data_IF_888179394613
#
_entry.id   IF_888179394613
#
_cell.length_a   1.000
_cell.length_b   1.000
_cell.length_c   1.000
_cell.angle_alpha   90.00
_cell.angle_beta   90.00
_cell.angle_gamma   90.00
#
_symmetry.space_group_name_H-M   'P 1'
#
loop_
_entity.id
_entity.type
_entity.pdbx_description
1 polymer ?
#
# COMPACT_ATOMS: atom_id res chain seq x y z
N UNK A 1 -0.01 -24.89 3.15
CA UNK A 1 -0.04 -24.82 1.76
C UNK A 1 -1.20 -24.58 1.57
N UNK A 2 -1.38 -23.40 0.64
CA UNK A 2 -2.50 -23.06 -0.06
C UNK A 2 -2.88 -23.63 -0.89
N UNK A 3 -4.20 -24.31 -1.07
CA UNK A 3 -4.26 -24.73 -2.44
C UNK A 3 -4.01 -24.07 -4.28
N UNK A 4 -4.08 -24.45 -4.91
CA UNK A 4 -4.04 -24.30 -6.14
C UNK A 4 -4.96 -23.19 -6.94
N UNK A 5 -5.27 -22.30 -6.77
CA UNK A 5 -5.86 -21.31 -7.50
C UNK A 5 -6.32 -21.36 -8.67
N UNK A 6 -7.51 -22.18 -9.15
CA UNK A 6 -8.07 -22.12 -10.56
C UNK A 6 -7.81 -20.65 -11.22
N UNK A 7 -7.37 -20.47 -12.29
CA UNK A 7 -7.65 -19.33 -13.34
C UNK A 7 -9.47 -18.93 -13.13
N UNK A 8 -9.60 -17.64 -12.84
CA UNK A 8 -10.83 -17.31 -13.32
C UNK A 8 -11.16 -17.45 -14.75
N UNK A 9 -12.25 -17.85 -15.58
CA UNK A 9 -12.54 -17.87 -16.68
C UNK A 9 -12.78 -16.86 -17.34
N UNK A 10 -13.23 -16.05 -16.56
CA UNK A 10 -13.26 -14.42 -17.18
C UNK A 10 -12.80 -12.79 -16.73
N UNK A 11 -11.49 -13.68 -16.52
CA UNK A 11 -10.83 -12.52 -16.05
C UNK A 11 -9.89 -12.04 -17.34
N UNK A 12 -9.61 -10.75 -17.13
CA UNK A 12 -8.77 -10.54 -18.20
C UNK A 12 -7.55 -10.85 -18.19
N UNK A 13 -6.41 -10.79 -19.20
CA UNK A 13 -5.16 -10.78 -18.98
C UNK A 13 -4.04 -9.62 -18.12
N UNK A 14 -4.88 -8.51 -17.88
CA UNK A 14 -4.62 -7.67 -17.60
C UNK A 14 -4.97 -7.45 -16.06
N UNK A 15 -6.55 -7.98 -15.95
CA UNK A 15 -6.46 -8.24 -14.30
C UNK A 15 -6.05 -9.18 -13.73
N UNK A 16 -5.53 -10.56 -14.31
CA UNK A 16 -4.80 -11.62 -13.92
C UNK A 16 -3.34 -11.26 -13.43
N UNK A 17 -2.51 -10.07 -13.77
CA UNK A 17 -1.60 -9.51 -13.61
C UNK A 17 -1.40 -8.15 -12.62
N UNK A 18 -2.37 -7.39 -12.67
CA UNK A 18 -2.59 -6.12 -11.95
C UNK A 18 -1.85 -6.58 -10.45
N UNK A 19 -2.28 -7.47 -9.89
CA UNK A 19 -1.69 -7.24 -8.28
C UNK A 19 -0.43 -8.07 -8.27
N UNK A 20 0.34 -8.91 -9.18
CA UNK A 20 1.68 -8.75 -9.29
C UNK A 20 2.32 -7.41 -9.08
N UNK A 21 1.91 -6.43 -10.32
CA UNK A 21 2.72 -4.96 -10.37
C UNK A 21 2.20 -4.21 -9.06
N UNK A 22 1.43 -4.04 -8.17
CA UNK A 22 0.92 -3.89 -6.87
C UNK A 22 1.77 -4.15 -6.12
N UNK A 23 1.99 -5.69 -5.45
CA UNK A 23 2.19 -6.12 -5.02
C UNK A 23 3.79 -5.71 -4.88
N UNK A 24 4.33 -5.71 -6.53
CA UNK A 24 5.86 -5.42 -6.46
C UNK A 24 6.49 -4.23 -6.19
N UNK A 25 5.20 -2.99 -5.96
CA UNK A 25 5.70 -1.66 -5.95
C UNK A 25 5.58 -1.23 -4.33
N UNK A 26 4.65 -2.28 -3.48
CA UNK A 26 4.80 -2.43 -2.32
C UNK A 26 5.93 -3.07 -1.48
N UNK A 27 6.45 -3.90 -1.98
CA UNK A 27 7.86 -5.06 -1.87
C UNK A 27 9.33 -4.00 -1.73
N UNK A 28 8.74 -3.11 -3.29
CA UNK A 28 9.98 -2.89 -3.26
C UNK A 28 10.43 -1.21 -2.40
N UNK A 29 9.28 -0.68 -1.92
CA UNK A 29 9.48 0.14 -0.80
C UNK A 29 9.88 -0.21 0.87
N UNK A 30 9.47 -1.66 1.01
CA UNK A 30 9.88 -1.91 2.28
C UNK A 30 11.33 -2.38 1.67
N UNK A 31 12.03 -2.91 0.59
CA UNK A 31 13.02 -2.98 0.90
C UNK A 31 14.50 -2.04 0.45
N UNK A 32 13.44 -0.83 0.29
CA UNK A 32 14.39 0.12 -0.31
C UNK A 32 15.47 0.47 0.72
N UNK A 33 15.05 0.58 2.06
CA UNK A 33 16.27 0.96 2.92
C UNK A 33 17.24 -0.49 3.48
N UNK A 34 16.87 -1.31 2.81
CA UNK A 34 18.09 -2.24 2.63
C UNK A 34 18.94 -2.26 1.26
N UNK A 35 18.68 -1.41 0.28
CA UNK A 35 19.31 -1.00 -0.64
C UNK A 35 19.59 0.36 -0.88
N UNK A 36 19.52 0.56 0.78
CA UNK A 36 19.99 1.91 0.67
C UNK A 36 19.39 3.27 -0.37
N UNK A 37 18.09 3.14 -0.54
CA UNK A 37 17.50 4.13 -1.46
C UNK A 37 16.79 4.82 -0.62
N UNK A 38 15.79 5.82 -0.91
CA UNK A 38 15.04 6.94 -0.48
C UNK A 38 13.75 6.13 -0.50
N UNK A 39 12.90 6.14 0.26
CA UNK A 39 11.78 5.96 0.09
C UNK A 39 10.49 7.33 -0.09
N UNK A 40 9.75 7.83 -1.08
CA UNK A 40 8.92 8.96 -1.05
C UNK A 40 7.52 8.44 -1.54
N UNK A 41 6.57 8.70 -0.04
CA UNK A 41 5.51 8.85 -0.07
C UNK A 41 4.24 9.65 -1.23
N UNK A 42 3.58 8.91 -1.95
CA UNK A 42 3.46 9.61 -3.25
C UNK A 42 1.89 9.28 -3.15
N UNK A 43 1.34 9.90 -3.41
CA UNK A 43 -0.52 10.22 -3.60
C UNK A 43 -0.70 10.36 -5.73
N UNK A 44 -2.01 10.36 -5.72
CA UNK A 44 -2.35 10.60 -7.01
C UNK A 44 -1.36 10.47 -8.15
N UNK A 45 -1.73 9.33 -8.76
CA UNK A 45 -0.79 8.49 -10.00
C UNK A 45 -0.82 9.52 -10.89
N UNK A 46 -0.01 10.28 -11.49
CA UNK A 46 0.41 11.64 -11.99
C UNK A 46 1.09 11.69 -13.11
N UNK A 47 1.46 10.19 -13.27
CA UNK A 47 2.73 9.86 -14.25
C UNK A 47 4.16 9.97 -14.01
N UNK A 48 4.48 10.77 -13.00
CA UNK A 48 5.83 10.80 -12.38
C UNK A 48 6.77 9.60 -11.91
N UNK A 49 6.26 8.69 -12.25
CA UNK A 49 6.70 7.50 -11.60
C UNK A 49 8.80 7.42 -12.31
N UNK A 50 8.65 7.73 -13.73
CA UNK A 50 9.67 7.72 -14.10
C UNK A 50 10.88 8.86 -13.58
N UNK A 51 10.42 9.97 -13.60
CA UNK A 51 10.78 11.25 -12.73
C UNK A 51 11.52 10.76 -11.18
N UNK A 52 10.55 9.96 -10.64
CA UNK A 52 11.22 9.53 -8.93
C UNK A 52 11.86 8.45 -8.81
N UNK A 53 11.78 7.58 -10.00
CA UNK A 53 12.91 6.19 -10.27
C UNK A 53 14.63 7.10 -10.98
N UNK A 54 14.43 7.85 -11.93
CA UNK A 54 15.03 8.48 -12.12
C UNK A 54 16.57 9.69 -10.98
N UNK A 55 16.12 10.14 -10.08
CA UNK A 55 16.49 10.62 -8.59
C UNK A 55 16.74 9.31 -7.94
N UNK A 56 16.37 7.71 -8.18
CA UNK A 56 16.80 6.87 -7.11
C UNK A 56 16.19 6.62 -6.27
N UNK A 57 15.14 7.16 -6.17
CA UNK A 57 13.97 6.98 -5.13
C UNK A 57 12.51 5.62 -5.63
N UNK A 58 12.46 5.54 -4.23
CA UNK A 58 11.38 4.33 -4.29
C UNK A 58 9.89 5.03 -4.08
N UNK A 59 9.23 5.04 -5.02
CA UNK A 59 7.60 5.32 -4.35
C UNK A 59 6.72 4.32 -3.77
N UNK A 60 6.40 4.94 -2.26
CA UNK A 60 5.55 3.94 -1.80
C UNK A 60 3.86 4.94 -2.70
N UNK A 61 3.55 4.35 -3.15
CA UNK A 61 2.29 4.38 -3.21
C UNK A 61 1.15 4.09 -2.88
N UNK A 62 0.48 5.36 -1.81
CA UNK A 62 -0.42 5.36 -0.45
C UNK A 62 -2.06 4.63 -1.26
N UNK A 63 -2.03 5.02 -2.78
CA UNK A 63 -3.50 4.35 -3.30
C UNK A 63 -3.60 2.77 -3.41
N UNK A 64 -2.53 2.44 -4.13
CA UNK A 64 -2.19 0.88 -4.28
C UNK A 64 -2.15 0.75 -3.02
N UNK A 65 -1.46 0.45 -1.62
CA UNK A 65 -1.77 0.06 -0.08
C UNK A 65 -3.24 0.20 0.13
N UNK A 66 -3.70 1.26 0.06
CA UNK A 66 -5.23 1.04 0.42
C UNK A 66 -6.79 0.33 -0.20
N UNK A 67 -5.86 0.67 -2.04
CA UNK A 67 -6.89 -0.01 -2.57
C UNK A 67 -6.51 -1.74 -2.45
N UNK A 68 -5.12 -2.40 -2.18
CA UNK A 68 -5.53 -3.82 -1.58
C UNK A 68 -6.08 -3.88 -0.09
N UNK A 69 -5.94 -2.92 0.67
CA UNK A 69 -6.04 -2.98 2.13
C UNK A 69 -8.30 -3.15 1.51
N UNK A 70 -8.50 -2.95 0.78
CA UNK A 70 -9.91 -2.42 0.27
C UNK A 70 -10.52 -3.84 -0.07
N UNK A 71 -9.86 -4.35 -1.05
CA UNK A 71 -9.88 -5.65 -1.91
C UNK A 71 -9.74 -6.73 -1.16
N UNK A 72 -8.65 -6.57 0.06
CA UNK A 72 -9.09 -7.77 1.21
C UNK A 72 -9.95 -7.36 2.80
N UNK A 73 -10.56 -6.07 2.21
CA UNK A 73 -11.32 -6.19 3.58
C UNK A 73 -10.86 -6.12 4.76
N UNK A 74 -9.79 -5.63 5.21
CA UNK A 74 -8.81 -5.02 6.08
C UNK A 74 -8.66 -3.59 5.78
N UNK A 75 -9.18 -2.63 5.27
CA UNK A 75 -9.30 -1.03 5.15
C UNK A 75 -9.66 -0.67 6.91
N UNK A 76 -10.78 -1.11 7.11
CA UNK A 76 -11.60 -0.83 8.68
C UNK A 76 -10.66 -0.84 9.82
N UNK A 77 -9.87 -1.41 10.06
CA UNK A 77 -8.72 -1.26 11.22
C UNK A 77 -7.72 -0.04 11.23
N UNK A 78 -7.83 0.28 9.52
CA UNK A 78 -6.79 1.25 9.96
C UNK A 78 -7.64 2.65 9.86
N UNK A 79 -9.03 2.57 8.75
CA UNK A 79 -10.03 3.98 8.97
C UNK A 79 -10.95 4.37 10.18
N UNK A 80 -10.52 3.25 11.02
CA UNK A 80 -11.09 3.36 12.62
C UNK A 80 -9.97 3.90 13.49
N UNK A 81 -8.61 3.45 13.08
CA UNK A 81 -7.59 3.89 13.53
C UNK A 81 -7.63 5.78 13.36
N UNK A 82 -7.79 6.16 11.91
CA UNK A 82 -7.91 7.75 11.76
C UNK A 82 -8.68 8.04 12.76
N UNK A 83 -10.02 7.27 12.28
CA UNK A 83 -11.08 8.14 12.98
C UNK A 83 -11.05 8.53 14.72
N UNK A 84 -10.18 7.58 15.07
CA UNK A 84 -10.16 7.90 16.81
C UNK A 84 -8.93 8.50 16.82
N UNK A 85 -8.13 9.28 16.14
CA UNK A 85 -7.51 10.81 16.13
C UNK A 85 -8.36 12.10 15.30
N UNK A 86 -9.74 11.65 15.13
CA UNK A 86 -10.68 12.93 15.24
C UNK A 86 -10.31 13.25 13.23
N UNK A 87 -9.52 12.47 12.16
CA UNK A 87 -10.04 12.65 11.14
C UNK A 87 -11.56 12.29 10.54
N UNK A 88 -12.12 13.03 9.96
CA UNK A 88 -13.76 13.17 9.44
C UNK A 88 -13.43 11.82 8.38
N UNK A 89 -14.28 10.89 8.49
CA UNK A 89 -15.23 10.11 7.33
C UNK A 89 -15.30 10.60 6.27
N UNK A 90 -15.58 11.87 6.24
CA UNK A 90 -15.87 12.20 4.80
C UNK A 90 -14.11 12.59 4.27
N UNK A 91 -13.28 12.22 4.27
CA UNK A 91 -12.31 12.28 3.99
C UNK A 91 -12.27 11.18 2.78
N UNK A 92 -10.98 11.55 1.75
CA UNK A 92 -10.56 9.93 0.97
C UNK A 92 -10.25 9.00 1.51
N UNK A 93 -11.01 7.89 1.48
CA UNK A 93 -10.37 6.78 2.02
C UNK A 93 -9.03 5.96 2.04
N UNK A 94 -7.92 6.37 0.89
CA UNK A 94 -6.88 5.91 0.69
C UNK A 94 -6.11 7.12 1.16
N UNK A 95 -6.51 8.06 2.04
CA UNK A 95 -5.98 9.05 2.68
C UNK A 95 -5.75 8.27 4.28
N UNK A 96 -7.31 8.61 4.35
CA UNK A 96 -7.46 8.05 5.83
C UNK A 96 -6.77 6.55 6.00
N UNK A 97 -6.87 5.48 5.28
CA UNK A 97 -6.36 3.82 5.50
C UNK A 97 -5.27 4.13 5.34
N UNK A 98 -3.82 5.15 4.89
CA UNK A 98 -2.52 5.19 4.91
C UNK A 98 -1.96 5.90 6.26
N UNK A 99 -3.04 7.26 6.37
CA UNK A 99 -2.67 8.01 7.73
C UNK A 99 -3.51 6.93 8.78
N UNK A 100 -3.80 6.23 9.06
CA UNK A 100 -4.48 5.04 10.32
C UNK A 100 -3.70 4.21 10.41
N UNK A 101 -2.58 3.40 9.28
CA UNK A 101 -1.82 2.89 8.93
C UNK A 101 -0.44 3.37 9.94
N UNK A 102 -0.29 4.58 9.65
CA UNK A 102 1.05 5.16 9.65
C UNK A 102 0.81 5.75 11.41
N UNK A 103 -0.02 5.87 11.66
CA UNK A 103 -0.20 6.57 13.31
C UNK A 103 -0.35 4.91 13.82
N UNK A 104 -0.75 3.48 13.67
CA UNK A 104 -0.91 2.87 13.96
C UNK A 104 1.11 1.88 14.00
N UNK A 105 1.55 2.57 13.13
CA UNK A 105 3.30 2.22 12.31
C UNK A 105 4.20 2.80 13.69
N UNK A 106 3.43 4.05 14.11
CA UNK A 106 4.32 4.88 14.89
C UNK A 106 4.54 4.30 16.53
N UNK A 107 2.83 4.12 16.69
CA UNK A 107 2.77 3.96 18.36
C UNK A 107 3.46 2.26 18.10
N UNK A 108 3.71 1.57 17.56
CA UNK A 108 4.33 0.23 17.67
C UNK A 108 5.60 0.18 16.81
N UNK A 109 6.66 1.40 16.40
CA UNK A 109 7.68 1.23 16.10
C UNK A 109 7.82 0.32 14.77
N UNK A 110 7.06 -0.19 14.18
CA UNK A 110 7.35 -1.32 13.19
C UNK A 110 5.67 -1.09 12.48
N UNK A 111 5.81 -2.39 11.00
CA UNK A 111 4.69 -2.20 10.59
C UNK A 111 3.84 -2.79 10.99
N UNK A 112 1.87 -2.83 11.37
CA UNK A 112 1.30 -3.13 11.96
C UNK A 112 1.48 -4.67 11.38
N UNK A 113 0.73 -5.74 12.40
CA UNK A 113 0.82 -7.19 12.20
C UNK A 113 -0.33 -7.58 11.05
N UNK A 114 -0.19 -8.60 10.28
CA UNK A 114 -1.24 -8.97 9.27
C UNK A 114 -1.62 -7.72 8.56
N UNK A 115 -0.34 -7.05 8.15
CA UNK A 115 -0.80 -5.72 7.18
C UNK A 115 -0.92 -6.60 5.37
N UNK A 116 -1.74 -5.96 4.90
CA UNK A 116 -1.76 -6.66 3.51
C UNK A 116 -0.66 -6.34 2.53
N UNK A 117 -0.01 -7.82 2.44
CA UNK A 117 1.31 -7.09 1.75
C UNK A 117 2.51 -6.96 2.52
N UNK A 118 2.28 -6.77 3.29
CA UNK A 118 3.38 -6.33 3.98
C UNK A 118 3.72 -4.95 4.08
N UNK A 119 2.26 -4.62 4.00
CA UNK A 119 2.34 -2.50 4.18
C UNK A 119 3.44 -1.93 3.29
N UNK A 120 3.44 -0.03 3.16
CA UNK A 120 4.48 0.54 3.02
C UNK A 120 5.76 0.64 3.62
N UNK A 121 6.82 0.82 3.33
CA UNK A 121 7.98 1.47 3.51
C UNK A 121 7.94 2.57 3.77
N UNK A 122 9.43 3.38 4.84
CA UNK A 122 9.78 4.54 4.71
C UNK A 122 11.11 5.01 4.34
#
# INVERSE_FOLDING_TARGET
MSEPRTPRALATQAARKAGKFGRANLNASLRAKEEGKKVAYMYINNGQDEIVRAMDIVPAWCENFAGVCAAKRDAERFLQKAEAENFSRSLCTYATCTIGFDIWREELGEIPPDTPWGGMGR
#
